data_IF_551234107783
#
_entry.id   IF_551234107783
#
_cell.length_a   1.000
_cell.length_b   1.000
_cell.length_c   1.000
_cell.angle_alpha   90.00
_cell.angle_beta   90.00
_cell.angle_gamma   90.00
#
_symmetry.space_group_name_H-M   'P 1'
#
loop_
_entity.id
_entity.type
_entity.pdbx_description
1 polymer ?
#
# COMPACT_ATOMS: atom_id res chain seq x y z
N UNK A 1 -3.60 -12.90 32.57
CA UNK A 1 -3.60 -12.56 31.06
C UNK A 1 -4.99 -12.41 30.01
N UNK A 2 -6.19 -12.69 30.75
CA UNK A 2 -7.31 -12.44 29.87
C UNK A 2 -7.82 -10.68 29.65
N UNK A 3 -7.36 -9.85 30.23
CA UNK A 3 -7.17 -8.29 30.12
C UNK A 3 -6.11 -8.08 28.64
N UNK A 4 -5.24 -8.55 29.14
CA UNK A 4 -4.40 -8.52 27.94
C UNK A 4 -4.75 -8.70 26.63
N UNK A 5 -5.12 -9.91 26.50
CA UNK A 5 -6.13 -10.40 25.28
C UNK A 5 -7.34 -9.76 24.80
N UNK A 6 -8.32 -8.77 25.90
CA UNK A 6 -8.91 -7.94 25.65
C UNK A 6 -8.53 -6.58 25.21
N UNK A 7 -7.62 -6.17 25.55
CA UNK A 7 -7.01 -4.88 24.95
C UNK A 7 -6.37 -5.28 23.04
N UNK A 8 -6.00 -6.72 22.79
CA UNK A 8 -5.11 -6.73 21.82
C UNK A 8 -6.35 -7.05 21.04
N UNK A 9 -7.49 -7.05 21.23
CA UNK A 9 -8.53 -7.53 20.73
C UNK A 9 -9.60 -6.04 20.36
N UNK A 10 -9.21 -5.43 20.83
CA UNK A 10 -9.76 -4.10 21.13
C UNK A 10 -8.71 -2.68 20.19
N UNK A 11 -8.05 -2.95 20.34
CA UNK A 11 -6.79 -2.52 19.38
C UNK A 11 -6.99 -3.43 17.81
N UNK A 12 -7.00 -4.19 18.12
CA UNK A 12 -7.10 -5.08 16.42
C UNK A 12 -8.35 -4.41 15.57
N UNK A 13 -9.57 -4.15 16.63
CA UNK A 13 -10.70 -3.71 16.56
C UNK A 13 -10.61 -2.14 16.01
N UNK A 14 -10.17 -1.78 16.33
CA UNK A 14 -9.63 0.21 16.06
C UNK A 14 -9.31 -0.01 15.30
N UNK A 15 -8.01 -0.51 14.76
CA UNK A 15 -7.12 -0.67 13.34
C UNK A 15 -8.26 -1.17 12.44
N UNK A 16 -8.89 -1.70 12.14
CA UNK A 16 -9.47 -2.59 11.48
C UNK A 16 -10.89 -0.94 10.77
N UNK A 17 -11.00 -0.81 11.95
CA UNK A 17 -11.96 0.77 11.69
C UNK A 17 -11.14 1.52 11.25
N UNK A 18 -10.40 2.11 11.59
CA UNK A 18 -9.15 3.27 11.04
C UNK A 18 -9.00 2.57 9.55
N UNK A 19 -9.09 1.16 9.01
CA UNK A 19 -8.62 1.04 7.61
C UNK A 19 -9.78 1.11 7.02
N UNK A 20 -11.21 0.53 7.27
CA UNK A 20 -12.25 0.76 6.87
C UNK A 20 -12.81 2.38 7.05
N UNK A 21 -12.58 3.41 7.26
CA UNK A 21 -13.21 4.56 7.45
C UNK A 21 -11.88 5.38 6.16
N UNK A 22 -10.65 4.74 6.27
CA UNK A 22 -9.67 5.24 5.09
C UNK A 22 -10.19 4.70 3.91
N UNK A 23 -10.71 3.24 3.61
CA UNK A 23 -11.77 3.21 2.66
C UNK A 23 -12.45 4.00 1.83
N UNK A 24 -13.43 4.09 2.92
CA UNK A 24 -14.78 5.20 2.84
C UNK A 24 -14.35 6.13 2.01
N UNK A 25 -13.30 7.18 3.09
CA UNK A 25 -12.68 8.56 2.53
C UNK A 25 -12.26 8.24 1.01
N UNK A 26 -11.25 7.28 1.04
CA UNK A 26 -10.61 6.95 -0.43
C UNK A 26 -11.88 7.29 -1.48
N UNK A 27 -13.11 6.67 -0.91
CA UNK A 27 -14.45 6.23 -2.25
C UNK A 27 -14.66 7.49 -2.22
N UNK A 28 -14.98 8.36 -1.25
CA UNK A 28 -15.77 9.67 -1.37
C UNK A 28 -15.15 10.44 -2.16
N UNK A 29 -13.42 10.48 -2.17
CA UNK A 29 -13.06 11.41 -3.19
C UNK A 29 -12.61 11.19 -4.86
N UNK A 30 -12.47 9.03 -4.90
CA UNK A 30 -12.11 8.84 -5.90
C UNK A 30 -13.60 7.96 -6.78
N UNK A 31 -14.24 7.93 -6.20
CA UNK A 31 -15.69 7.55 -6.73
C UNK A 31 -15.73 5.85 -6.72
N UNK A 32 -14.67 5.29 -6.03
CA UNK A 32 -14.38 4.23 -6.08
C UNK A 32 -12.95 3.66 -5.20
N UNK A 33 -12.84 1.90 -4.73
CA UNK A 33 -12.12 1.70 -4.08
C UNK A 33 -10.98 1.57 -4.58
N UNK A 34 -9.94 1.86 -3.81
CA UNK A 34 -8.90 1.51 -4.87
C UNK A 34 -8.31 0.22 -5.29
N UNK A 35 -7.42 -0.24 -5.96
CA UNK A 35 -6.72 -1.24 -6.82
C UNK A 35 -6.14 -1.89 -5.99
N UNK A 36 -6.39 -3.24 -5.76
CA UNK A 36 -5.68 -4.36 -4.74
C UNK A 36 -4.80 -3.92 -5.11
N UNK A 37 -3.98 -3.74 -6.68
CA UNK A 37 -2.66 -4.06 -6.49
C UNK A 37 -2.27 -2.61 -7.78
N UNK A 38 -1.54 -1.65 -7.99
CA UNK A 38 -0.91 -1.56 -9.53
C UNK A 38 -0.02 -1.49 -10.07
N UNK A 39 0.40 -2.20 -11.52
CA UNK A 39 1.43 -2.65 -11.82
C UNK A 39 1.04 -3.06 -13.53
N UNK A 40 1.97 -2.45 -13.88
CA UNK A 40 1.78 -2.68 -16.06
C UNK A 40 1.12 -4.28 -16.08
N UNK A 41 0.65 -4.17 -17.11
CA UNK A 41 0.08 -5.72 -17.23
C UNK A 41 1.20 -6.71 -18.17
N UNK A 42 1.54 -7.41 -17.65
CA UNK A 42 2.82 -8.60 -17.60
C UNK A 42 1.21 -9.89 -18.71
N UNK A 43 2.08 -10.14 -19.85
CA UNK A 43 1.58 -11.30 -20.13
C UNK A 43 3.07 -12.28 -20.51
N UNK A 44 2.83 -14.12 -19.98
CA UNK A 44 3.80 -14.76 -19.67
C UNK A 44 5.22 -14.28 -19.48
N UNK A 45 5.29 -13.13 -18.37
CA UNK A 45 6.31 -12.70 -17.72
C UNK A 45 7.08 -11.86 -19.21
N UNK A 46 6.41 -11.10 -19.95
CA UNK A 46 7.03 -10.33 -20.71
C UNK A 46 6.02 -9.31 -20.48
N UNK A 47 6.61 -7.85 -20.42
CA UNK A 47 6.09 -6.64 -20.51
C UNK A 47 6.64 -5.16 -21.60
N UNK A 48 5.95 -4.30 -20.98
CA UNK A 48 6.32 -3.16 -22.22
C UNK A 48 7.91 -2.73 -21.42
N UNK A 49 9.08 -3.06 -22.55
CA UNK A 49 10.27 -2.31 -22.82
C UNK A 49 10.93 -1.96 -21.62
N UNK A 50 9.97 -0.70 -21.68
CA UNK A 50 10.28 0.31 -20.57
C UNK A 50 9.57 0.31 -19.23
N UNK A 51 8.94 -0.89 -18.95
CA UNK A 51 8.03 -1.18 -17.49
C UNK A 51 9.82 -1.89 -16.90
N UNK A 52 10.43 -1.68 -16.27
CA UNK A 52 11.10 -2.52 -15.66
C UNK A 52 10.54 -3.77 -14.78
N UNK A 53 10.46 -4.98 -14.86
CA UNK A 53 10.24 -5.74 -14.79
C UNK A 53 10.86 -6.35 -13.68
N UNK A 54 10.89 -6.81 -12.52
CA UNK A 54 11.60 -7.22 -11.47
C UNK A 54 11.47 -9.37 -12.28
N UNK A 55 12.49 -9.94 -11.83
CA UNK A 55 12.42 -10.91 -12.78
C UNK A 55 12.32 -12.02 -12.04
N UNK A 56 12.11 -12.06 -10.64
CA UNK A 56 12.09 -13.00 -9.78
C UNK A 56 10.62 -12.97 -9.75
N UNK A 57 9.83 -11.78 -8.99
CA UNK A 57 8.37 -11.49 -8.50
C UNK A 57 7.30 -11.19 -9.80
N UNK A 58 8.03 -10.95 -11.27
CA UNK A 58 7.93 -10.86 -12.37
C UNK A 58 6.78 -9.34 -12.83
N UNK A 59 6.43 -8.74 -11.20
CA UNK A 59 6.09 -7.57 -10.91
C UNK A 59 6.78 -6.49 -12.00
N UNK A 60 6.02 -5.55 -12.74
CA UNK A 60 6.25 -3.82 -13.18
C UNK A 60 5.79 -3.17 -12.82
N UNK A 61 6.61 -2.18 -12.70
CA UNK A 61 6.94 -1.04 -12.28
C UNK A 61 5.38 -0.17 -12.19
N UNK A 62 5.09 0.48 -11.08
CA UNK A 62 5.40 1.05 -10.10
C UNK A 62 5.17 -0.13 -8.92
N UNK A 63 4.05 -1.07 -8.80
CA UNK A 63 3.91 -2.56 -7.85
C UNK A 63 3.77 -2.03 -6.63
N UNK A 64 2.82 -1.29 -6.47
CA UNK A 64 2.00 -0.82 -5.58
C UNK A 64 1.01 -1.27 -5.08
N UNK A 65 0.82 -1.87 -3.44
CA UNK A 65 -0.55 -2.06 -3.34
C UNK A 65 -1.65 -1.74 -2.60
N UNK A 66 -3.02 -1.91 -2.73
CA UNK A 66 -3.86 -0.80 -2.06
C UNK A 66 -3.47 0.31 -0.84
N UNK A 67 -2.81 -0.24 0.44
CA UNK A 67 -2.55 0.08 1.10
C UNK A 67 -1.70 1.49 1.23
N UNK A 68 -0.81 1.63 -0.08
CA UNK A 68 -0.05 2.76 -0.34
C UNK A 68 -1.03 3.82 -0.51
N UNK A 69 -1.77 4.00 -1.47
CA UNK A 69 -2.95 5.60 -1.64
C UNK A 69 -4.01 5.48 -0.97
N UNK A 70 -3.76 4.07 0.46
CA UNK A 70 -4.74 4.60 2.00
C UNK A 70 -3.75 5.55 2.75
N UNK A 71 -3.06 5.66 2.37
CA UNK A 71 -1.31 6.20 3.45
C UNK A 71 -2.17 7.84 4.07
N UNK A 72 -2.22 8.77 3.06
CA UNK A 72 -3.12 10.03 3.29
C UNK A 72 -4.01 9.65 4.13
N UNK A 73 -4.86 8.87 4.05
CA UNK A 73 -6.20 8.62 4.68
C UNK A 73 -6.28 8.10 6.20
N UNK A 74 -5.00 7.37 6.23
CA UNK A 74 -4.66 6.67 7.66
C UNK A 74 -3.53 7.42 8.28
N UNK A 75 -3.56 9.16 7.88
CA UNK A 75 -3.05 10.20 8.79
C UNK A 75 -1.62 9.86 8.31
N UNK A 76 -1.17 9.01 7.86
CA UNK A 76 0.60 8.79 7.25
C UNK A 76 0.91 9.45 5.97
N UNK A 77 0.92 10.61 6.03
CA UNK A 77 0.88 11.59 5.14
C UNK A 77 2.73 11.73 4.64
N UNK A 78 3.37 11.71 6.16
CA UNK A 78 4.85 11.52 5.84
C UNK A 78 5.60 10.58 5.25
N UNK A 79 4.67 9.37 5.44
CA UNK A 79 5.30 7.82 4.60
C UNK A 79 4.66 8.16 2.98
N UNK A 80 3.47 8.88 2.73
CA UNK A 80 3.17 9.16 0.99
C UNK A 80 4.11 9.80 0.73
N UNK A 81 4.82 10.69 1.50
CA UNK A 81 5.31 11.88 0.56
C UNK A 81 6.59 11.28 -0.04
N UNK A 82 7.30 10.19 0.67
CA UNK A 82 8.42 9.26 0.50
C UNK A 82 8.34 8.36 -0.37
N UNK A 83 6.83 8.10 -1.09
CA UNK A 83 6.66 7.51 -2.40
C UNK A 83 6.97 8.02 -3.56
N UNK A 84 7.38 7.70 -4.38
CA UNK A 84 7.39 8.24 -6.01
C UNK A 84 6.75 6.92 -6.66
N UNK A 85 5.65 6.97 -6.95
CA UNK A 85 4.84 5.95 -7.91
C UNK A 85 5.32 6.08 -9.27
N UNK A 86 6.26 6.97 -9.94
CA UNK A 86 6.87 7.00 -10.97
C UNK A 86 7.66 5.66 -11.07
N UNK A 87 8.46 5.16 -9.73
CA UNK A 87 9.59 4.45 -9.55
C UNK A 87 8.91 3.05 -9.22
N UNK A 88 9.79 2.32 -9.54
CA UNK A 88 9.66 0.74 -8.87
C UNK A 88 9.49 0.63 -7.10
N UNK A 89 8.68 -0.31 -6.75
CA UNK A 89 8.95 -0.28 -5.05
C UNK A 89 9.73 -0.42 -4.45
N UNK A 90 10.49 -1.86 -5.62
CA UNK A 90 12.28 -1.87 -5.07
C UNK A 90 12.88 -1.05 -4.88
N UNK A 91 12.77 -0.01 -5.59
CA UNK A 91 13.62 1.54 -5.80
C UNK A 91 14.32 1.43 -4.57
N UNK A 92 15.46 1.72 -4.24
CA UNK A 92 16.39 1.96 -3.00
C UNK A 92 16.11 2.96 -2.13
N UNK A 93 15.51 3.98 -3.07
CA UNK A 93 14.53 5.39 -1.91
C UNK A 93 13.82 4.82 -1.74
N UNK A 94 12.76 3.79 -1.76
CA UNK A 94 11.50 3.38 -1.16
C UNK A 94 11.98 2.57 0.16
N UNK A 95 13.09 1.94 0.87
CA UNK A 95 13.22 0.72 1.52
C UNK A 95 12.90 1.64 3.00
N UNK A 96 13.10 3.08 3.09
CA UNK A 96 12.41 3.51 4.35
C UNK A 96 11.01 3.49 4.75
N UNK A 97 9.90 3.57 3.21
CA UNK A 97 9.17 3.88 3.35
C UNK A 97 8.29 2.29 3.45
N UNK A 98 9.19 1.59 2.86
CA UNK A 98 8.62 0.00 3.15
C UNK A 98 9.00 -0.66 4.44
N UNK A 99 9.83 -0.47 4.75
CA UNK A 99 9.92 -1.19 6.09
C UNK A 99 9.31 -0.37 7.69
N UNK A 100 8.57 0.86 6.99
CA UNK A 100 7.77 1.40 7.91
C UNK A 100 6.69 0.49 8.65
N UNK A 101 6.27 0.62 9.93
CA UNK A 101 5.06 -0.39 10.61
C UNK A 101 4.15 0.86 11.26
N UNK A 102 2.87 1.14 10.09
CA UNK A 102 1.95 1.66 10.43
C UNK A 102 0.92 1.51 12.01
N UNK A 103 0.99 2.42 12.86
CA UNK A 103 0.42 2.09 13.93
C UNK A 103 -0.98 1.39 14.45
#
# INVERSE_FOLDING_TARGET
QQAREAARRSQCKNNLKQITLALHNYHDAHSSFPAGYFSYGTNNGSGPVWAHIDANTWDAAPGWGWGAVLLPYLEQTAIADRIDSRLPIWHPQHAGAIAAKLP
#
